data_IF_099890893291
#
_entry.id   IF_099890893291
#
_cell.length_a   1.000
_cell.length_b   1.000
_cell.length_c   1.000
_cell.angle_alpha   90.00
_cell.angle_beta   90.00
_cell.angle_gamma   90.00
#
_symmetry.space_group_name_H-M   'P 1'
#
loop_
_entity.id
_entity.type
_entity.pdbx_description
1 polymer ?
#
# COMPACT_ATOMS: atom_id res chain seq x y z
N UNK A 1 2.18 3.03 -17.88
CA UNK A 1 2.15 4.13 -17.10
C UNK A 1 3.08 4.12 -15.74
N UNK A 2 3.36 5.18 -14.88
CA UNK A 2 3.73 5.27 -13.48
C UNK A 2 3.75 5.34 -12.37
N UNK A 3 3.70 4.79 -11.16
CA UNK A 3 3.28 4.58 -9.96
C UNK A 3 3.30 6.27 -9.21
N UNK A 4 2.57 6.25 -8.58
CA UNK A 4 2.36 8.03 -7.92
C UNK A 4 3.75 8.26 -6.87
N UNK A 5 3.68 7.17 -6.51
CA UNK A 5 4.24 7.11 -5.11
C UNK A 5 6.11 7.08 -5.41
N UNK A 6 6.29 6.00 -6.05
CA UNK A 6 7.99 5.83 -6.72
C UNK A 6 8.27 6.02 -8.28
N UNK A 7 7.12 6.74 -8.66
CA UNK A 7 7.70 6.71 -10.08
C UNK A 7 7.48 5.70 -10.62
N UNK A 8 7.90 3.96 -10.24
CA UNK A 8 8.29 3.13 -11.16
C UNK A 8 7.00 2.86 -11.70
N UNK A 9 7.88 2.04 -12.99
CA UNK A 9 6.59 1.41 -13.99
C UNK A 9 5.68 0.49 -13.53
N UNK A 10 4.58 0.85 -14.05
CA UNK A 10 3.23 0.10 -13.63
C UNK A 10 2.31 -0.18 -14.90
N UNK A 11 1.33 -1.20 -15.22
CA UNK A 11 0.40 -1.56 -16.04
C UNK A 11 -0.74 -0.81 -15.50
N UNK A 12 -1.72 -0.82 -16.50
CA UNK A 12 -3.23 0.02 -16.23
C UNK A 12 -4.01 -0.63 -15.32
N UNK A 13 -4.13 -1.80 -15.23
CA UNK A 13 -4.94 -2.89 -14.70
C UNK A 13 -4.61 -2.38 -13.24
N UNK A 14 -2.89 -2.47 -12.51
CA UNK A 14 -2.81 -2.72 -11.15
C UNK A 14 -2.72 -1.06 -10.70
N UNK A 15 -2.50 -0.28 -11.46
CA UNK A 15 -2.65 1.15 -11.31
C UNK A 15 -3.86 1.78 -10.83
N UNK A 16 -4.84 1.41 -11.71
CA UNK A 16 -6.73 1.58 -10.95
C UNK A 16 -6.90 0.62 -9.91
N UNK A 17 -6.60 -0.33 -9.96
CA UNK A 17 -6.89 -1.33 -8.61
C UNK A 17 -6.17 -1.20 -7.88
N UNK A 18 -4.74 -0.29 -7.49
CA UNK A 18 -4.21 0.08 -6.37
C UNK A 18 -4.15 1.73 -6.27
N UNK A 19 -5.45 2.40 -7.05
CA UNK A 19 -5.78 3.80 -6.75
C UNK A 19 -4.20 4.42 -7.37
N UNK A 20 -3.39 4.08 -7.75
CA UNK A 20 -2.55 5.00 -8.16
C UNK A 20 -1.08 4.34 -7.80
N UNK A 21 -1.04 3.26 -7.39
CA UNK A 21 0.11 2.55 -6.67
C UNK A 21 0.51 1.22 -7.49
N UNK A 22 2.08 1.10 -7.28
CA UNK A 22 2.73 -0.02 -7.65
C UNK A 22 2.14 -1.09 -6.62
N UNK A 23 2.40 -2.47 -7.26
CA UNK A 23 1.87 -3.44 -6.73
C UNK A 23 2.82 -3.57 -5.05
N UNK A 24 4.14 -2.66 -5.78
CA UNK A 24 5.21 -2.89 -4.17
C UNK A 24 4.51 -1.75 -3.23
N UNK A 25 4.41 -0.63 -3.56
CA UNK A 25 3.81 0.30 -2.61
C UNK A 25 2.56 0.00 -1.83
N UNK A 26 2.09 -0.56 -2.36
CA UNK A 26 0.54 -1.03 -1.73
C UNK A 26 0.75 -2.07 -0.74
N UNK A 27 1.65 -2.63 -1.05
CA UNK A 27 1.63 -3.98 0.04
C UNK A 27 2.90 -3.61 1.07
N UNK A 28 4.01 -2.58 0.83
CA UNK A 28 4.28 -1.94 1.85
C UNK A 28 2.82 -1.10 2.89
N UNK A 29 2.26 0.11 2.38
CA UNK A 29 1.13 0.41 2.66
C UNK A 29 0.17 -0.76 3.78
N UNK A 30 -0.49 -1.47 3.27
CA UNK A 30 -1.01 -2.98 3.90
C UNK A 30 -0.49 -3.24 4.81
N UNK A 31 1.03 -3.91 5.10
CA UNK A 31 2.07 -3.81 5.77
C UNK A 31 1.85 -2.85 7.15
N UNK A 32 2.26 -1.56 7.06
CA UNK A 32 1.92 -0.61 8.06
C UNK A 32 0.66 -0.54 8.51
N UNK A 33 -0.62 -0.42 7.39
CA UNK A 33 -2.04 -0.61 8.56
C UNK A 33 -2.09 -1.82 9.43
N UNK A 34 -1.78 -3.22 8.75
CA UNK A 34 -1.82 -4.25 9.82
C UNK A 34 -1.04 -4.16 10.87
N UNK A 35 0.31 -3.75 11.09
CA UNK A 35 1.15 -3.20 11.92
C UNK A 35 0.87 -2.32 12.91
N UNK A 36 0.35 -1.21 12.37
CA UNK A 36 -0.79 -0.26 13.50
C UNK A 36 -1.82 -1.07 14.09
N UNK A 37 -3.14 -1.34 13.34
CA UNK A 37 -4.21 -2.27 13.69
C UNK A 37 -3.72 -3.17 14.90
N UNK A 38 -2.39 -4.02 14.70
CA UNK A 38 -2.00 -5.09 15.72
C UNK A 38 -1.50 -4.01 17.22
N UNK A 39 -1.26 -3.15 16.95
CA UNK A 39 -0.16 -2.42 18.01
C UNK A 39 -1.08 -1.42 18.76
N UNK A 40 -2.26 -1.20 17.92
CA UNK A 40 -3.37 -0.44 18.68
C UNK A 40 -4.16 -1.51 19.60
N UNK A 41 -4.50 -2.74 19.06
CA UNK A 41 -5.36 -3.67 19.56
C UNK A 41 -4.45 -3.96 20.75
N UNK A 42 -2.97 -4.43 20.96
CA UNK A 42 -2.39 -4.09 22.26
C UNK A 42 -2.29 -3.29 23.15
N UNK A 43 -2.07 -1.75 22.62
CA UNK A 43 -2.58 -1.21 23.96
C UNK A 43 -4.13 -0.64 24.36
N UNK A 44 -4.74 -0.97 23.89
CA UNK A 44 -6.76 -0.86 24.18
C UNK A 44 -6.91 -2.17 25.16
N UNK A 45 -5.71 -3.08 25.77
CA UNK A 45 -5.96 -4.24 26.58
C UNK A 45 -4.99 -3.87 28.10
#
# INVERSE_FOLDING_TARGET
MKCRECGGRCTAKIYKKNYGKCQKCYKVEKKIVKQIEQRWFMVSK
#
